data_IF_957850154915
#
_entry.id   IF_957850154915
#
_cell.length_a   1.000
_cell.length_b   1.000
_cell.length_c   1.000
_cell.angle_alpha   90.00
_cell.angle_beta   90.00
_cell.angle_gamma   90.00
#
_symmetry.space_group_name_H-M   'P 1'
#
loop_
_entity.id
_entity.type
_entity.pdbx_description
1 polymer ?
#
# COMPACT_ATOMS: atom_id res chain seq x y z
N UNK A 1 29.35 -53.41 16.31
CA UNK A 1 29.75 -52.50 16.07
C UNK A 1 28.85 -51.14 15.89
N UNK A 2 28.84 -49.90 16.38
CA UNK A 2 27.93 -49.34 16.18
C UNK A 2 27.85 -48.27 15.17
N UNK A 3 27.17 -48.06 14.12
CA UNK A 3 27.11 -47.27 13.13
C UNK A 3 26.28 -45.86 13.24
N UNK A 4 27.56 -44.45 13.21
CA UNK A 4 27.22 -43.69 13.68
C UNK A 4 26.19 -42.74 12.90
N UNK A 5 25.44 -42.94 12.62
CA UNK A 5 24.18 -41.85 12.03
C UNK A 5 24.72 -40.59 11.90
N UNK A 6 25.09 -39.99 10.78
CA UNK A 6 25.50 -38.62 10.67
C UNK A 6 24.35 -37.62 10.01
N UNK A 7 23.58 -36.82 11.45
CA UNK A 7 22.47 -35.94 11.33
C UNK A 7 23.28 -35.17 10.49
N UNK A 8 22.28 -35.24 9.34
CA UNK A 8 21.31 -34.36 8.21
C UNK A 8 21.43 -32.83 9.03
N UNK A 9 22.55 -31.86 8.85
CA UNK A 9 22.11 -30.64 9.08
C UNK A 9 21.24 -30.44 8.01
N UNK A 10 19.65 -30.51 8.95
CA UNK A 10 18.12 -29.63 8.10
C UNK A 10 19.18 -28.06 8.51
N UNK A 11 19.13 -27.58 7.16
CA UNK A 11 18.89 -26.16 6.97
C UNK A 11 17.72 -25.89 7.33
N UNK A 12 17.74 -25.13 8.79
CA UNK A 12 16.50 -24.80 9.39
C UNK A 12 16.60 -22.91 8.76
N UNK A 13 15.83 -22.53 7.36
CA UNK A 13 15.48 -21.65 6.84
C UNK A 13 14.68 -20.85 8.37
N UNK A 14 15.02 -20.26 9.15
CA UNK A 14 14.77 -19.21 9.75
C UNK A 14 12.93 -18.50 9.05
N UNK A 15 12.28 -18.96 9.36
CA UNK A 15 11.51 -18.19 9.17
C UNK A 15 10.86 -17.16 9.83
N UNK A 16 11.45 -16.06 9.17
CA UNK A 16 11.50 -14.48 9.86
C UNK A 16 10.18 -14.49 10.41
N UNK A 17 10.22 -14.47 11.67
CA UNK A 17 8.72 -13.91 11.81
C UNK A 17 8.60 -12.57 11.65
N UNK A 18 7.71 -12.71 10.84
CA UNK A 18 7.29 -11.05 10.61
C UNK A 18 6.39 -10.53 12.02
N UNK A 19 6.50 -9.62 12.31
CA UNK A 19 6.37 -8.94 13.84
C UNK A 19 4.70 -8.48 12.86
N UNK A 20 3.50 -9.22 13.81
CA UNK A 20 2.53 -8.79 13.53
C UNK A 20 1.61 -7.28 12.89
N UNK A 21 3.13 -6.48 13.65
CA UNK A 21 2.68 -5.01 13.76
C UNK A 21 4.26 -4.64 12.36
N UNK A 22 4.00 -4.94 11.66
CA UNK A 22 4.95 -4.67 10.80
C UNK A 22 4.03 -3.18 9.90
N UNK A 23 4.45 -2.42 9.65
CA UNK A 23 4.23 -1.70 8.37
C UNK A 23 3.14 -1.99 7.45
N UNK A 24 1.95 -1.90 6.99
CA UNK A 24 1.41 -2.21 5.92
C UNK A 24 1.18 -1.04 4.74
N UNK A 25 2.10 -0.15 5.12
CA UNK A 25 1.76 0.82 3.90
C UNK A 25 3.16 0.57 2.87
N UNK A 26 2.97 0.62 1.60
CA UNK A 26 3.69 0.60 0.11
C UNK A 26 3.95 1.71 -0.05
N UNK A 27 5.34 1.70 -0.58
CA UNK A 27 5.52 3.33 -1.37
C UNK A 27 4.77 4.01 -2.10
N UNK A 28 4.08 3.31 -2.97
CA UNK A 28 3.73 3.71 -3.53
C UNK A 28 2.01 4.13 -3.40
N UNK A 29 1.68 3.57 -1.78
CA UNK A 29 0.35 4.01 -0.99
C UNK A 29 1.09 5.54 -0.74
N UNK A 30 2.21 5.86 -0.44
CA UNK A 30 2.40 6.99 0.18
C UNK A 30 2.39 7.86 -1.20
N UNK A 31 2.31 7.77 -2.75
CA UNK A 31 2.53 8.64 -3.82
C UNK A 31 0.93 8.99 -3.53
N UNK A 32 -0.27 8.12 -3.71
CA UNK A 32 -1.36 8.85 -3.69
C UNK A 32 -1.70 9.08 -2.36
N UNK A 33 -1.34 8.92 -1.39
CA UNK A 33 -1.70 9.78 -0.08
C UNK A 33 -0.67 11.35 -0.49
N UNK A 34 -0.01 11.77 -0.69
CA UNK A 34 0.41 12.92 -1.15
C UNK A 34 -0.44 13.41 -2.03
N UNK A 35 -0.62 13.58 -3.10
CA UNK A 35 -1.24 13.23 -4.24
C UNK A 35 -2.83 13.50 -4.01
N UNK A 36 -3.49 13.39 -2.58
CA UNK A 36 -4.91 13.29 -1.82
C UNK A 36 -4.53 14.97 -1.13
N UNK A 37 -3.80 14.54 -0.54
CA UNK A 37 -3.05 15.67 0.14
C UNK A 37 -3.25 16.96 -0.70
N UNK A 38 -2.38 16.83 -1.94
CA UNK A 38 -2.51 18.26 -2.71
C UNK A 38 -3.96 18.29 -3.27
N UNK A 39 -4.21 17.35 -3.98
CA UNK A 39 -5.94 17.62 -4.42
C UNK A 39 -6.74 18.51 -3.20
N UNK A 40 -6.33 17.81 -1.95
CA UNK A 40 -7.20 18.74 -0.67
C UNK A 40 -6.53 20.09 -0.66
N UNK A 41 -6.05 20.40 -0.30
CA UNK A 41 -4.70 21.75 -0.44
C UNK A 41 -5.79 22.55 -1.42
N UNK A 42 -5.90 22.23 -2.73
CA UNK A 42 -5.79 23.19 -4.10
C UNK A 42 -7.95 23.23 -3.62
N UNK A 43 -8.59 21.93 -3.02
CA UNK A 43 -9.98 22.43 -2.73
C UNK A 43 -9.92 23.75 -1.93
N UNK A 44 -9.64 23.67 -0.64
CA UNK A 44 -9.56 24.56 0.22
C UNK A 44 -8.58 25.73 -0.43
N UNK A 45 -7.93 25.62 -1.17
CA UNK A 45 -7.21 27.30 -1.52
C UNK A 45 -8.19 27.93 -2.57
N UNK A 46 -8.99 26.92 -3.43
CA UNK A 46 -10.30 28.07 -3.85
C UNK A 46 -11.10 28.49 -3.32
N UNK A 47 -11.68 27.98 -2.14
CA UNK A 47 -12.80 28.47 -1.18
C UNK A 47 -11.69 29.55 -0.23
N UNK A 48 -10.13 29.77 -0.54
CA UNK A 48 -9.99 30.60 -0.19
C UNK A 48 -10.20 32.23 -1.05
N UNK A 49 -9.82 31.72 -2.11
CA UNK A 49 -9.98 32.78 -3.05
C UNK A 49 -10.73 33.18 -3.57
N UNK A 50 -11.52 32.20 -3.79
CA UNK A 50 -12.86 32.47 -4.24
C UNK A 50 -14.03 33.40 -3.51
N UNK A 51 -14.90 34.24 -4.44
CA UNK A 51 -16.28 34.91 -3.52
C UNK A 51 -17.12 33.89 -2.62
N UNK A 52 -17.21 33.53 -1.94
CA UNK A 52 -18.53 32.89 -1.12
C UNK A 52 -19.61 32.26 -2.18
N UNK A 53 -19.52 32.73 -3.22
CA UNK A 53 -20.52 32.91 -3.76
C UNK A 53 -20.09 32.95 -5.14
N UNK A 54 -18.86 32.10 -5.96
CA UNK A 54 -18.58 31.94 -6.90
C UNK A 54 -18.85 30.53 -7.00
N UNK A 55 -19.60 30.43 -8.40
CA UNK A 55 -19.43 28.66 -9.13
C UNK A 55 -18.51 28.10 -8.57
N UNK A 56 -16.96 28.67 -8.70
CA UNK A 56 -15.60 27.63 -8.28
C UNK A 56 -15.77 27.50 -6.66
N UNK A 57 -16.14 27.97 -5.84
CA UNK A 57 -16.09 27.67 -4.15
C UNK A 57 -17.64 27.01 -3.94
N UNK A 58 -18.65 26.83 -4.54
CA UNK A 58 -19.78 26.52 -4.36
C UNK A 58 -19.99 24.98 -5.26
N UNK A 59 -19.17 25.04 -6.31
CA UNK A 59 -19.51 23.95 -6.78
C UNK A 59 -18.18 23.03 -7.26
N UNK A 60 -17.14 23.97 -7.88
CA UNK A 60 -15.60 22.65 -8.18
C UNK A 60 -14.50 22.42 -6.62
N UNK A 61 -14.91 23.35 -5.62
CA UNK A 61 -14.16 23.11 -4.75
C UNK A 61 -14.52 22.10 -3.71
N UNK A 62 -16.19 21.99 -3.70
CA UNK A 62 -17.06 21.07 -3.04
C UNK A 62 -16.45 19.43 -3.64
N UNK A 63 -16.93 19.70 -4.74
CA UNK A 63 -16.29 17.77 -5.83
C UNK A 63 -14.79 17.81 -5.50
N UNK A 64 -14.18 18.72 -5.46
CA UNK A 64 -12.18 18.23 -5.21
C UNK A 64 -12.28 18.13 -4.20
N UNK A 65 -12.50 18.51 -2.71
CA UNK A 65 -12.67 17.41 -1.81
C UNK A 65 -13.49 16.21 -1.32
N UNK A 66 -14.61 16.16 -2.17
CA UNK A 66 -15.50 14.69 -1.99
C UNK A 66 -14.41 14.28 -3.14
N UNK A 67 -13.52 14.33 -4.02
CA UNK A 67 -12.76 13.42 -4.70
C UNK A 67 -11.59 13.06 -3.95
N UNK A 68 -11.30 13.86 -3.17
CA UNK A 68 -9.74 13.85 -2.37
C UNK A 68 -10.15 12.60 -1.48
N UNK A 69 -11.51 13.00 -0.30
CA UNK A 69 -11.87 12.09 1.00
C UNK A 69 -12.25 11.03 0.21
N UNK A 70 -13.39 11.06 -1.02
CA UNK A 70 -13.93 9.48 -0.60
C UNK A 70 -13.43 8.76 -2.00
N UNK A 71 -12.67 9.12 -2.66
CA UNK A 71 -11.58 8.46 -4.11
C UNK A 71 -10.22 8.33 -3.42
N UNK A 72 -9.73 9.60 -3.11
CA UNK A 72 -8.19 9.20 -3.37
C UNK A 72 -7.84 9.01 -1.95
N UNK A 73 -8.03 9.18 -1.03
CA UNK A 73 -7.49 8.65 0.41
C UNK A 73 -8.20 7.08 1.00
N UNK A 74 -9.16 6.40 -0.04
CA UNK A 74 -9.68 5.24 0.55
C UNK A 74 -8.94 4.65 -0.64
N UNK A 75 -8.26 5.43 -1.68
CA UNK A 75 -7.38 4.19 -2.47
C UNK A 75 -6.54 4.11 -2.05
N UNK A 76 -5.35 5.10 -1.77
CA UNK A 76 -4.36 5.54 -1.18
C UNK A 76 -3.94 4.50 0.08
N UNK A 77 -5.22 4.00 1.15
CA UNK A 77 -5.49 3.09 1.91
C UNK A 77 -5.14 1.21 1.76
N UNK A 78 -6.20 1.47 0.57
CA UNK A 78 -6.48 -0.12 0.05
C UNK A 78 -5.60 -0.45 -0.35
N UNK A 79 -4.83 0.35 -1.73
CA UNK A 79 -4.14 0.02 -2.96
C UNK A 79 -2.86 -0.81 -2.35
N UNK A 80 -3.18 -2.38 -2.65
CA UNK A 80 -1.76 -3.58 -1.87
C UNK A 80 -1.65 -4.27 -3.37
N UNK A 81 -0.33 -3.96 -3.54
CA UNK A 81 0.58 -4.86 -4.48
C UNK A 81 0.75 -5.94 -4.09
N UNK A 82 0.05 -6.94 -4.81
CA UNK A 82 0.88 -8.58 -4.44
C UNK A 82 2.40 -8.12 -4.58
N UNK A 83 3.06 -8.80 -3.74
CA UNK A 83 4.76 -8.78 -4.24
C UNK A 83 4.37 -9.89 -4.44
N UNK A 84 5.53 -9.07 -5.66
CA UNK A 84 5.59 -10.53 -6.98
C UNK A 84 7.00 -11.24 -7.03
N UNK A 85 7.72 -11.84 -5.72
CA UNK A 85 8.04 -12.75 -5.12
C UNK A 85 7.28 -13.78 -4.42
N UNK A 86 6.24 -13.32 -3.83
CA UNK A 86 5.08 -14.30 -3.30
C UNK A 86 4.37 -15.14 -4.55
N UNK A 87 4.18 -14.60 -5.84
CA UNK A 87 4.26 -15.25 -6.79
C UNK A 87 5.12 -16.10 -7.56
N UNK A 88 6.23 -15.82 -7.43
CA UNK A 88 7.58 -16.76 -7.74
C UNK A 88 7.67 -17.87 -6.89
N UNK A 89 7.47 -17.84 -5.58
CA UNK A 89 7.47 -18.84 -4.77
C UNK A 89 6.75 -20.39 -4.61
N UNK A 90 5.27 -19.27 -4.79
CA UNK A 90 4.15 -20.51 -4.94
C UNK A 90 4.39 -21.16 -6.57
N UNK A 91 4.55 -20.48 -7.41
CA UNK A 91 5.27 -21.00 -8.82
C UNK A 91 6.44 -22.17 -9.13
N UNK A 92 7.32 -21.63 -8.16
CA UNK A 92 8.58 -22.87 -7.87
C UNK A 92 7.95 -23.87 -6.75
N UNK A 93 7.21 -24.21 -5.93
CA UNK A 93 6.51 -24.78 -5.19
C UNK A 93 5.39 -25.74 -6.13
N UNK A 94 4.36 -25.31 -6.84
CA UNK A 94 3.68 -25.63 -8.01
C UNK A 94 4.24 -26.50 -8.79
N UNK A 95 5.71 -26.22 -9.12
CA UNK A 95 6.36 -26.57 -10.49
C UNK A 95 7.41 -27.67 -9.88
N UNK A 96 7.60 -27.78 -8.26
CA UNK A 96 8.50 -29.15 -8.05
C UNK A 96 9.90 -29.12 -8.32
N UNK A 97 10.31 -27.39 -8.54
CA UNK A 97 11.61 -27.37 -9.17
C UNK A 97 12.17 -27.25 -7.59
N UNK A 98 13.32 -27.87 -7.29
CA UNK A 98 14.13 -27.57 -6.41
C UNK A 98 15.24 -27.41 -6.45
#
# INVERSE_FOLDING_TARGET
>A
MAKKIKKRHLKQTKKVRVSPFSIYWEKKNYQFLVLGIVVVVVGFYLLSVGAWNSFTSIVIAPILLVAGYVLIFPLSIFYRKKDKKELIQDSNIATGKS
#
